data_IF_636347174074
#
_entry.id   IF_636347174074
#
_cell.length_a   1.000
_cell.length_b   1.000
_cell.length_c   1.000
_cell.angle_alpha   90.00
_cell.angle_beta   90.00
_cell.angle_gamma   90.00
#
_symmetry.space_group_name_H-M   'P 1'
#
loop_
_entity.id
_entity.type
_entity.pdbx_description
1 polymer ?
#
# COMPACT_ATOMS: atom_id res chain seq x y z
N UNK A 1 -34.41 4.48 14.68
CA UNK A 1 -33.45 3.07 14.05
C UNK A 1 -32.53 2.59 14.99
N UNK A 2 -32.57 1.23 14.73
CA UNK A 2 -31.59 0.59 16.39
C UNK A 2 -29.94 0.23 15.64
N UNK A 3 -29.61 1.34 16.70
CA UNK A 3 -28.33 1.48 16.41
C UNK A 3 -27.35 0.59 16.38
N UNK A 4 -27.79 0.05 17.86
CA UNK A 4 -26.83 -1.12 18.51
C UNK A 4 -26.70 -2.53 17.92
N UNK A 5 -27.04 -2.76 16.16
CA UNK A 5 -26.69 -3.84 15.15
C UNK A 5 -26.09 -3.01 14.60
N UNK A 6 -25.66 -2.24 13.90
CA UNK A 6 -24.51 -1.23 13.18
C UNK A 6 -23.13 -1.01 13.53
N UNK A 7 -23.55 -0.63 15.28
CA UNK A 7 -22.24 -0.66 15.69
C UNK A 7 -21.69 -1.78 16.05
N UNK A 8 -22.44 -3.05 16.49
CA UNK A 8 -21.71 -4.28 16.57
C UNK A 8 -20.92 -4.72 15.37
N UNK A 9 -21.92 -5.03 13.70
CA UNK A 9 -21.24 -5.20 12.46
C UNK A 9 -19.87 -4.13 12.57
N UNK A 10 -20.29 -3.04 12.72
CA UNK A 10 -18.93 -2.28 11.93
C UNK A 10 -17.43 -2.66 13.07
N UNK A 11 -17.91 -3.34 14.54
CA UNK A 11 -16.34 -3.45 15.67
C UNK A 11 -16.14 -4.67 14.84
N UNK A 12 -17.00 -5.91 14.62
CA UNK A 12 -16.64 -7.27 14.27
C UNK A 12 -16.02 -7.18 12.77
N UNK A 13 -16.28 -6.07 11.72
CA UNK A 13 -15.83 -5.56 11.04
C UNK A 13 -14.22 -5.32 10.86
N UNK A 14 -14.18 -4.01 11.23
CA UNK A 14 -12.92 -3.60 11.88
C UNK A 14 -12.36 -4.40 12.34
N UNK A 15 -12.69 -5.25 13.45
CA UNK A 15 -11.48 -6.36 13.83
C UNK A 15 -11.06 -7.28 13.05
N UNK A 16 -12.07 -7.89 12.33
CA UNK A 16 -11.59 -9.05 11.14
C UNK A 16 -10.60 -8.17 9.96
N UNK A 17 -10.55 -7.19 10.08
CA UNK A 17 -10.02 -6.23 8.56
C UNK A 17 -8.33 -5.93 9.35
N UNK A 18 -8.44 -5.87 10.51
CA UNK A 18 -7.69 -5.72 11.37
C UNK A 18 -6.59 -6.86 10.93
N UNK A 19 -7.38 -7.96 11.70
CA UNK A 19 -6.78 -9.60 11.74
C UNK A 19 -6.17 -10.05 10.09
N UNK A 20 -7.05 -9.61 9.39
CA UNK A 20 -6.19 -9.51 7.69
C UNK A 20 -5.26 -8.82 7.20
N UNK A 21 -5.05 -7.74 8.23
CA UNK A 21 -3.40 -6.98 8.13
C UNK A 21 -4.14 -5.73 6.87
N UNK A 22 -5.44 -5.75 6.43
CA UNK A 22 -5.91 -4.35 5.70
C UNK A 22 -6.24 -3.21 6.25
N UNK A 23 -6.26 -3.09 7.22
CA UNK A 23 -6.21 -2.13 8.50
C UNK A 23 -4.85 -2.02 9.32
N UNK A 24 -4.28 -1.18 9.16
CA UNK A 24 -2.80 -1.43 10.02
C UNK A 24 -2.57 -0.33 10.90
N UNK A 25 -2.86 -0.47 12.50
CA UNK A 25 -2.51 0.09 13.45
C UNK A 25 -0.84 0.56 13.99
N UNK A 26 -0.09 -0.59 13.62
CA UNK A 26 1.37 -0.68 14.36
C UNK A 26 2.10 -0.93 12.76
N UNK A 27 3.24 0.03 12.54
CA UNK A 27 4.05 -0.07 11.38
C UNK A 27 4.51 -1.52 11.31
N UNK A 28 4.13 -1.89 10.23
CA UNK A 28 4.51 -3.79 9.77
C UNK A 28 6.07 -3.90 9.40
N UNK A 29 6.83 -4.95 9.87
CA UNK A 29 8.06 -5.55 10.10
C UNK A 29 9.06 -5.56 8.63
N UNK A 30 7.78 -5.68 7.61
CA UNK A 30 8.44 -6.02 6.41
C UNK A 30 7.04 -4.86 5.23
N UNK A 31 7.35 -4.91 3.63
CA UNK A 31 7.23 -4.79 2.86
C UNK A 31 5.98 -5.23 2.07
N UNK A 32 4.64 -4.39 2.54
CA UNK A 32 3.28 -5.03 2.25
C UNK A 32 2.94 -4.89 0.65
N UNK A 33 3.48 -4.44 0.00
CA UNK A 33 3.32 -4.02 -1.42
C UNK A 33 2.96 -4.92 -2.49
N UNK A 34 3.60 -6.79 -2.22
CA UNK A 34 3.34 -7.75 -2.91
C UNK A 34 1.94 -8.83 -2.25
N UNK A 35 1.89 -8.81 -0.67
CA UNK A 35 0.68 -9.33 -0.45
C UNK A 35 -0.63 -8.45 -0.27
N UNK A 36 -0.80 -7.60 -0.29
CA UNK A 36 -1.94 -6.14 -0.93
C UNK A 36 -1.85 -6.66 -2.17
N UNK A 37 -1.03 -6.42 -3.11
CA UNK A 37 -1.44 -6.81 -4.79
C UNK A 37 -2.05 -8.04 -4.34
N UNK A 38 -1.78 -9.21 -3.80
CA UNK A 38 -2.61 -10.90 -4.04
C UNK A 38 -4.09 -10.11 -3.58
N UNK A 39 -3.91 -10.08 -2.52
CA UNK A 39 -5.52 -9.51 -1.41
C UNK A 39 -6.51 -8.93 -2.74
N UNK A 40 -5.99 -8.04 -3.05
CA UNK A 40 -6.97 -7.38 -3.90
C UNK A 40 -6.78 -8.28 -5.00
N UNK A 41 -5.81 -9.06 -5.57
CA UNK A 41 -6.17 -9.85 -6.88
C UNK A 41 -7.84 -11.14 -6.74
N UNK A 42 -7.10 -11.47 -5.49
CA UNK A 42 -7.95 -12.91 -4.77
C UNK A 42 -9.13 -12.72 -4.42
N UNK A 43 -9.35 -10.88 -4.64
CA UNK A 43 -11.26 -10.32 -4.13
C UNK A 43 -11.37 -10.73 -2.47
N UNK A 44 -10.16 -10.86 -1.60
CA UNK A 44 -10.02 -10.72 -0.06
C UNK A 44 -10.07 -9.19 0.16
N UNK A 45 -9.59 -8.28 -0.20
CA UNK A 45 -10.03 -7.09 -0.40
C UNK A 45 -10.70 -6.31 -1.55
N UNK A 46 -11.68 -5.71 -0.53
CA UNK A 46 -12.60 -5.09 -2.45
C UNK A 46 -11.96 -3.98 -2.49
N UNK A 47 -11.99 -3.83 -3.73
CA UNK A 47 -11.19 -2.87 -4.67
C UNK A 47 -11.90 -2.39 -5.97
N UNK A 48 -11.83 -1.17 -6.89
CA UNK A 48 -12.12 -1.26 -7.54
C UNK A 48 -11.51 -2.08 -9.05
N UNK A 49 -12.44 -1.55 -10.08
CA UNK A 49 -11.77 -2.38 -11.29
C UNK A 49 -10.29 -1.79 -11.69
N UNK A 50 -9.96 -0.53 -11.72
CA UNK A 50 -8.63 0.16 -11.38
C UNK A 50 -7.75 -0.20 -10.83
N UNK A 51 -7.81 -0.60 -9.42
CA UNK A 51 -6.69 -0.97 -8.47
C UNK A 51 -6.44 -2.04 -8.81
N UNK A 52 -7.84 -3.47 -9.42
CA UNK A 52 -7.22 -4.44 -9.10
C UNK A 52 -6.65 -4.40 -10.60
N UNK A 53 -6.85 -4.10 -12.07
CA UNK A 53 -5.90 -3.54 -12.93
C UNK A 53 -4.57 -3.51 -12.49
N UNK A 54 -4.57 -2.35 -11.12
CA UNK A 54 -2.69 -1.90 -11.29
C UNK A 54 -2.30 -3.49 -10.44
N UNK A 55 -2.58 -3.87 -9.26
CA UNK A 55 -2.21 -5.08 -8.97
C UNK A 55 -1.97 -6.20 -9.58
N UNK A 56 -3.17 -6.09 -10.71
CA UNK A 56 -2.68 -7.46 -11.60
C UNK A 56 -1.18 -7.04 -12.40
N UNK A 57 -1.23 -6.09 -12.86
CA UNK A 57 0.49 -5.49 -13.83
C UNK A 57 1.20 -5.14 -12.73
N UNK A 58 1.48 -4.98 -11.34
CA UNK A 58 2.48 -5.43 -10.58
C UNK A 58 2.59 -6.38 -10.40
N UNK A 59 1.95 -7.74 -10.19
CA UNK A 59 2.05 -8.93 -10.37
C UNK A 59 2.81 -9.69 -11.45
N UNK A 60 2.32 -9.39 -12.56
CA UNK A 60 2.42 -9.50 -13.99
C UNK A 60 4.11 -9.47 -14.50
N UNK A 61 4.22 -7.60 -13.60
CA UNK A 61 5.64 -7.34 -13.96
C UNK A 61 6.61 -7.57 -12.91
N UNK A 62 6.38 -8.34 -11.44
CA UNK A 62 7.03 -9.57 -10.78
C UNK A 62 7.54 -10.50 -11.19
N UNK A 63 6.61 -11.05 -12.07
CA UNK A 63 6.85 -12.68 -12.94
C UNK A 63 7.63 -12.15 -13.64
N UNK A 64 7.48 -11.23 -14.86
CA UNK A 64 8.47 -10.99 -15.80
C UNK A 64 9.91 -10.46 -15.27
N UNK A 65 10.12 -9.65 -14.36
CA UNK A 65 11.31 -9.79 -13.83
C UNK A 65 11.98 -10.82 -13.73
N UNK A 66 11.27 -11.84 -12.88
CA UNK A 66 11.79 -12.87 -12.49
C UNK A 66 12.26 -14.08 -13.74
N UNK A 67 10.92 -14.06 -14.45
CA UNK A 67 11.34 -14.80 -15.83
C UNK A 67 12.20 -14.73 -17.25
N UNK A 68 11.77 -13.38 -17.06
CA UNK A 68 12.35 -12.53 -18.78
C UNK A 68 13.36 -12.14 -18.70
N UNK A 69 14.83 -12.70 -18.96
CA UNK A 69 16.09 -11.99 -19.11
C UNK A 69 15.68 -10.76 -20.23
N UNK A 70 14.87 -10.52 -20.92
CA UNK A 70 14.80 -8.97 -21.54
C UNK A 70 14.63 -8.03 -20.96
N UNK A 71 13.21 -8.47 -19.62
CA UNK A 71 12.79 -7.51 -19.01
C UNK A 71 13.90 -6.56 -18.31
N UNK A 72 13.82 -5.09 -18.68
CA UNK A 72 14.97 -4.30 -17.63
C UNK A 72 14.62 -3.41 -16.04
N UNK A 73 13.73 -4.16 -16.05
CA UNK A 73 13.11 -3.63 -14.66
C UNK A 73 13.71 -4.96 -13.34
N UNK A 74 13.76 -4.70 -12.66
CA UNK A 74 13.58 -5.47 -11.25
C UNK A 74 12.79 -4.55 -10.25
N UNK A 75 12.05 -5.55 -9.24
CA UNK A 75 11.60 -5.25 -7.94
C UNK A 75 12.43 -5.18 -6.67
N UNK A 76 12.95 -3.72 -6.63
CA UNK A 76 14.23 -3.63 -5.30
C UNK A 76 12.97 -3.27 -4.05
N UNK A 77 12.82 -4.08 -3.05
CA UNK A 77 12.07 -4.14 -1.86
C UNK A 77 13.02 -3.18 -0.87
N UNK A 78 14.26 -3.44 -1.09
CA UNK A 78 15.08 -2.48 0.08
C UNK A 78 15.14 -0.78 -0.54
N UNK A 79 14.77 -0.62 -1.93
CA UNK A 79 14.20 0.77 -2.21
C UNK A 79 13.00 1.10 -1.92
N UNK A 80 12.40 0.00 -2.14
CA UNK A 80 10.70 0.24 -1.67
C UNK A 80 10.27 0.80 -0.33
N UNK A 81 11.13 -0.07 0.56
CA UNK A 81 11.14 0.43 2.13
C UNK A 81 11.83 1.05 2.36
N UNK A 82 12.38 1.98 1.44
CA UNK A 82 13.24 3.24 2.66
C UNK A 82 12.42 4.29 2.54
N UNK A 83 11.53 4.65 1.40
CA UNK A 83 10.38 6.07 1.71
C UNK A 83 9.73 5.49 2.66
N UNK A 84 8.81 4.67 3.10
CA UNK A 84 8.00 3.82 3.42
C UNK A 84 8.59 4.26 5.48
N UNK A 85 9.57 3.64 5.56
CA UNK A 85 10.32 3.75 6.88
C UNK A 85 10.70 5.34 6.78
N UNK A 86 11.25 6.05 6.31
CA UNK A 86 11.17 7.25 6.75
C UNK A 86 9.79 7.79 7.01
N UNK A 87 9.12 7.99 5.77
CA UNK A 87 7.35 7.87 6.59
C UNK A 87 6.65 7.52 8.03
N UNK A 88 7.63 6.52 8.44
CA UNK A 88 6.61 5.76 9.65
C UNK A 88 7.12 6.45 10.83
N UNK A 89 9.17 6.41 10.80
CA UNK A 89 9.65 6.90 11.46
C UNK A 89 10.02 7.98 11.51
N UNK A 90 10.17 9.03 11.04
CA UNK A 90 10.13 10.51 11.26
C UNK A 90 9.61 11.39 10.35
N UNK A 91 7.94 11.14 9.89
CA UNK A 91 7.18 11.97 9.82
C UNK A 91 6.04 11.72 11.07
N UNK A 92 5.87 12.87 11.40
CA UNK A 92 4.57 13.54 12.54
C UNK A 92 3.69 13.77 12.06
N UNK A 93 2.61 13.44 12.18
CA UNK A 93 1.12 15.06 11.92
C UNK A 93 1.44 16.03 12.77
N UNK A 94 1.37 17.30 11.96
CA UNK A 94 1.44 18.43 13.07
C UNK A 94 0.33 18.80 13.67
N UNK A 95 -0.56 18.47 13.04
CA UNK A 95 -2.37 18.18 13.67
C UNK A 95 -2.36 16.80 14.72
N UNK A 96 -3.23 16.68 15.80
CA UNK A 96 -3.91 15.85 16.32
C UNK A 96 -2.60 14.90 17.78
N UNK A 97 -3.28 13.59 18.33
CA UNK A 97 -3.05 12.92 19.27
C UNK A 97 -1.70 11.74 18.53
N UNK A 98 -1.94 11.66 17.47
CA UNK A 98 -1.44 10.73 16.63
C UNK A 98 -0.03 11.03 16.47
N UNK A 99 1.43 10.64 17.19
CA UNK A 99 2.43 10.77 17.28
C UNK A 99 3.16 10.30 15.85
N UNK A 100 2.75 9.23 15.56
CA UNK A 100 3.38 8.55 14.23
C UNK A 100 2.34 8.10 13.09
N UNK A 101 2.90 8.79 11.49
CA UNK A 101 2.59 8.09 11.31
C UNK A 101 2.14 6.92 10.64
N UNK A 102 1.42 5.38 10.64
CA UNK A 102 1.49 4.64 10.06
C UNK A 102 0.88 4.14 8.73
N UNK A 103 1.47 4.01 7.85
CA UNK A 103 1.00 3.46 6.29
C UNK A 103 0.07 2.41 6.14
N UNK A 104 -1.19 2.90 5.50
CA UNK A 104 -1.63 1.32 5.46
C UNK A 104 -1.30 0.83 4.23
N UNK A 105 -1.88 -0.41 4.10
CA UNK A 105 -1.33 -1.45 2.53
C UNK A 105 -1.44 -0.73 1.40
N UNK A 106 -1.91 0.13 1.21
CA UNK A 106 -2.77 0.54 -0.08
C UNK A 106 -1.47 1.55 -0.46
N UNK A 107 -1.73 2.74 0.48
CA UNK A 107 -0.16 3.13 0.92
C UNK A 107 1.21 2.98 0.46
N UNK A 108 1.28 1.69 1.54
CA UNK A 108 2.56 0.71 0.81
C UNK A 108 3.15 0.19 -0.88
N UNK A 109 1.68 -0.20 -0.97
CA UNK A 109 1.39 -0.45 -2.71
C UNK A 109 2.24 0.67 -3.69
N UNK A 110 1.29 2.08 -3.14
CA UNK A 110 2.00 3.15 -4.66
C UNK A 110 3.14 3.43 -4.15
N UNK A 111 3.40 3.64 -2.46
CA UNK A 111 4.86 4.22 -2.84
C UNK A 111 6.14 3.11 -2.95
N UNK A 112 5.88 1.83 -2.41
CA UNK A 112 6.18 0.24 -2.68
C UNK A 112 6.67 0.68 -4.74
N UNK A 113 5.51 0.65 -5.34
CA UNK A 113 5.34 0.80 -6.59
C UNK A 113 6.40 1.79 -7.25
N UNK A 114 6.18 3.15 -6.42
CA UNK A 114 7.31 4.36 -7.27
C UNK A 114 8.44 4.66 -7.20
N UNK A 115 9.39 3.57 -5.74
CA UNK A 115 10.36 3.37 -5.31
C UNK A 115 10.88 2.18 -5.71
N UNK A 116 10.33 1.29 -5.93
CA UNK A 116 10.84 -0.11 -5.61
C UNK A 116 10.81 -0.62 -7.27
N UNK A 117 10.24 0.03 -8.10
CA UNK A 117 11.04 -0.37 -9.60
C UNK A 117 11.84 0.57 -9.79
N UNK A 118 13.07 -0.58 -10.34
CA UNK A 118 14.40 0.27 -10.77
C UNK A 118 15.32 -0.66 -11.82
N UNK A 119 15.80 0.26 -12.63
CA UNK A 119 16.19 -0.24 -13.71
C UNK A 119 17.53 -1.39 -13.27
N UNK A 120 17.66 -2.57 -14.24
CA UNK A 120 18.92 -3.73 -13.87
C UNK A 120 20.24 -3.26 -13.78
N UNK A 121 20.46 -2.31 -14.44
CA UNK A 121 22.06 -1.53 -14.89
C UNK A 121 22.00 -0.44 -14.13
N UNK A 122 21.37 0.90 -14.77
CA UNK A 122 21.64 2.20 -14.11
C UNK A 122 21.02 2.11 -12.75
N UNK A 123 19.94 1.20 -12.04
CA UNK A 123 19.44 1.51 -11.14
C UNK A 123 18.78 2.77 -11.08
N UNK A 124 18.37 3.57 -11.87
CA UNK A 124 17.48 4.61 -11.61
C UNK A 124 16.11 3.96 -11.51
N UNK A 125 15.07 4.79 -11.32
CA UNK A 125 13.97 4.51 -10.92
C UNK A 125 12.85 4.61 -12.19
N UNK A 126 12.04 3.14 -12.12
CA UNK A 126 11.24 3.39 -13.54
C UNK A 126 10.35 4.16 -13.83
N UNK A 127 9.46 4.64 -12.30
CA UNK A 127 8.43 5.66 -12.17
C UNK A 127 9.11 6.87 -11.62
N UNK A 128 8.69 7.75 -11.89
CA UNK A 128 9.27 9.32 -11.47
C UNK A 128 7.85 10.32 -11.21
N UNK A 129 6.97 10.06 -11.48
CA UNK A 129 5.55 10.56 -11.51
C UNK A 129 4.25 9.25 -11.37
N UNK A 130 3.12 9.97 -10.25
CA UNK A 130 1.95 9.22 -10.02
C UNK A 130 1.12 10.00 -9.87
N UNK A 131 0.18 9.60 -10.77
CA UNK A 131 -1.28 9.95 -10.62
C UNK A 131 -1.86 9.72 -9.83
N UNK A 132 -2.47 9.64 -8.43
CA UNK A 132 -3.54 8.84 -7.46
C UNK A 132 -4.49 9.58 -7.26
N UNK A 133 -5.55 8.95 -7.86
CA UNK A 133 -7.35 9.21 -7.49
C UNK A 133 -7.99 8.86 -6.18
N UNK A 134 -8.18 9.60 -5.02
CA UNK A 134 -8.74 9.46 -4.05
C UNK A 134 -10.13 10.59 -3.35
N UNK A 135 -11.01 9.26 -2.61
CA UNK A 135 -11.86 10.09 -1.94
C UNK A 135 -11.21 10.93 -0.94
N UNK A 136 -12.53 11.54 -0.59
CA UNK A 136 -12.10 12.43 0.66
C UNK A 136 -12.31 11.74 2.06
N UNK A 137 -11.54 12.68 2.79
CA UNK A 137 -11.00 11.69 3.82
C UNK A 137 -10.42 10.53 3.79
N UNK A 138 -9.51 10.41 3.33
CA UNK A 138 -8.26 9.11 3.16
C UNK A 138 -6.83 9.09 3.34
N UNK A 139 -7.29 10.09 4.32
CA UNK A 139 -5.43 10.86 5.13
C UNK A 139 -4.41 11.30 3.72
N UNK A 140 -5.07 11.47 1.91
CA UNK A 140 -4.16 12.57 1.63
C UNK A 140 -4.36 14.05 1.90
N UNK A 141 -4.81 14.85 2.97
CA UNK A 141 -4.21 15.85 3.87
C UNK A 141 -4.38 15.58 4.95
N UNK A 142 -3.86 15.27 6.07
CA UNK A 142 -4.16 14.98 7.50
C UNK A 142 -5.24 16.30 8.11
N UNK A 143 -6.61 15.49 8.33
CA UNK A 143 -7.60 16.43 8.90
C UNK A 143 -7.03 17.83 9.54
N UNK A 144 -7.54 18.63 9.16
CA UNK A 144 -6.92 19.77 10.10
C UNK A 144 -8.01 20.06 11.59
#
# INVERSE_FOLDING_TARGET
MNTRGIEEWVKNYKEREREAYHIISTPLPALATEAYARDVVNGVQIACKEIKRACMRFLRDLERSRTDPNFMWRFDESKAWRPIRFIEQKVTPSKGTIRRLVLQPWQHFVVGNLFGWVHKETGLRRFREALIFMGRKNGRVLPL
#
